data_IF_099978555603
#
_entry.id   IF_099978555603
#
_cell.length_a   1.000
_cell.length_b   1.000
_cell.length_c   1.000
_cell.angle_alpha   90.00
_cell.angle_beta   90.00
_cell.angle_gamma   90.00
#
_symmetry.space_group_name_H-M   'P 1'
#
loop_
_entity.id
_entity.type
_entity.pdbx_description
1 polymer ?
#
# COMPACT_ATOMS: atom_id res chain seq x y z
N UNK A 1 27.32 -17.72 -18.15
CA UNK A 1 26.79 -18.11 -16.45
C UNK A 1 26.72 -16.97 -15.36
N UNK A 2 28.01 -16.17 -15.22
CA UNK A 2 28.36 -15.31 -14.01
C UNK A 2 27.81 -14.45 -14.25
N UNK A 3 27.22 -13.91 -15.22
CA UNK A 3 26.74 -11.97 -15.94
C UNK A 3 25.31 -12.25 -15.66
N UNK A 4 24.60 -13.15 -16.01
CA UNK A 4 23.10 -13.45 -15.83
C UNK A 4 22.23 -13.48 -14.35
N UNK A 5 23.28 -13.68 -12.90
CA UNK A 5 23.43 -13.75 -11.64
C UNK A 5 23.43 -12.65 -11.53
N UNK A 6 23.96 -11.61 -11.44
CA UNK A 6 24.68 -10.73 -11.06
C UNK A 6 23.24 -9.31 -11.76
N UNK A 7 22.62 -9.50 -12.48
CA UNK A 7 21.73 -9.17 -13.35
C UNK A 7 20.42 -9.01 -12.52
N UNK A 8 19.96 -10.41 -12.21
CA UNK A 8 18.67 -11.03 -11.20
C UNK A 8 19.01 -9.96 -9.89
N UNK A 9 20.42 -10.22 -9.22
CA UNK A 9 20.40 -9.52 -7.81
C UNK A 9 20.21 -8.25 -7.93
N UNK A 10 20.37 -7.37 -8.63
CA UNK A 10 20.60 -5.93 -9.14
C UNK A 10 18.88 -5.44 -8.50
N UNK A 11 18.08 -6.82 -9.88
CA UNK A 11 16.83 -6.32 -9.59
C UNK A 11 15.72 -6.54 -8.66
N UNK A 12 16.46 -7.52 -7.63
CA UNK A 12 15.64 -8.18 -6.87
C UNK A 12 16.45 -7.33 -5.09
N UNK A 13 17.19 -6.34 -5.49
CA UNK A 13 17.52 -5.50 -4.40
C UNK A 13 17.21 -4.02 -4.57
N UNK A 14 16.31 -3.81 -5.80
CA UNK A 14 15.39 -2.38 -6.14
C UNK A 14 14.14 -2.45 -5.66
N UNK A 15 13.44 -3.44 -5.61
CA UNK A 15 11.96 -4.24 -5.16
C UNK A 15 12.01 -3.96 -3.87
N UNK A 16 12.89 -4.44 -2.69
CA UNK A 16 12.94 -4.27 -1.24
C UNK A 16 13.45 -3.13 -1.04
N UNK A 17 13.83 -2.05 -1.27
CA UNK A 17 14.33 -0.56 -1.61
C UNK A 17 13.00 0.41 -1.25
N UNK A 18 12.34 -0.10 -2.82
CA UNK A 18 11.89 0.92 -3.29
C UNK A 18 10.28 1.28 -1.99
N UNK A 19 9.72 -0.28 -1.41
CA UNK A 19 8.72 0.29 -0.89
C UNK A 19 9.35 0.46 0.51
N UNK A 20 10.31 -0.36 1.15
CA UNK A 20 11.32 -0.06 2.10
C UNK A 20 11.13 1.77 2.86
N UNK A 21 11.36 2.62 1.77
CA UNK A 21 11.29 3.77 1.93
C UNK A 21 9.95 4.95 2.13
N UNK A 22 9.06 4.30 1.57
CA UNK A 22 7.40 4.61 1.68
C UNK A 22 7.11 4.46 3.78
N UNK A 23 7.93 3.77 4.12
CA UNK A 23 7.01 3.40 5.44
C UNK A 23 7.15 4.41 6.73
N UNK A 24 6.46 4.13 7.61
CA UNK A 24 6.37 5.04 8.49
C UNK A 24 4.87 5.95 8.65
N UNK A 25 4.81 7.01 9.75
CA UNK A 25 3.52 7.92 9.91
C UNK A 25 3.13 8.80 9.12
N UNK A 26 2.13 9.47 9.26
CA UNK A 26 1.85 10.63 8.21
C UNK A 26 0.48 11.67 8.99
N UNK A 27 1.11 12.17 8.43
CA UNK A 27 -0.20 13.34 8.72
C UNK A 27 -0.95 13.49 7.18
N UNK A 28 -2.17 13.34 7.10
CA UNK A 28 -2.83 13.70 5.80
C UNK A 28 -3.12 14.73 5.85
N UNK A 29 -2.59 15.84 4.61
CA UNK A 29 -2.49 16.86 4.24
C UNK A 29 -3.93 17.24 3.53
N UNK A 30 -3.98 16.41 2.94
CA UNK A 30 -5.19 16.19 1.62
C UNK A 30 -6.13 15.01 1.00
N UNK A 31 -6.53 14.95 1.06
CA UNK A 31 -7.32 13.55 0.54
C UNK A 31 -8.21 13.63 -0.58
N UNK A 32 -8.40 13.29 -2.10
CA UNK A 32 -9.07 13.89 -2.93
C UNK A 32 -9.08 15.37 -3.38
N UNK A 33 -7.99 15.91 -3.31
CA UNK A 33 -7.97 17.44 -3.60
C UNK A 33 -8.37 18.34 -2.50
N UNK A 34 -8.93 17.43 -1.29
CA UNK A 34 -9.73 18.19 -0.27
C UNK A 34 -8.91 18.17 1.19
N UNK A 35 -8.99 19.43 1.58
CA UNK A 35 -8.31 19.45 2.61
C UNK A 35 -8.78 18.44 3.94
N UNK A 36 -8.00 17.73 4.72
CA UNK A 36 -8.27 16.68 5.93
C UNK A 36 -8.56 17.31 7.19
N UNK A 37 -9.96 17.45 7.95
CA UNK A 37 -9.95 17.64 9.19
C UNK A 37 -9.76 16.73 10.24
N UNK A 38 -8.63 17.04 11.02
CA UNK A 38 -8.28 16.11 12.08
C UNK A 38 -9.05 15.73 13.31
N UNK A 39 -9.57 14.86 14.05
CA UNK A 39 -10.45 14.53 14.48
C UNK A 39 -9.39 14.69 16.08
N UNK A 40 -10.03 14.82 17.17
CA UNK A 40 -9.35 15.07 18.74
C UNK A 40 -8.50 14.57 19.19
N UNK A 41 -8.53 13.22 18.76
CA UNK A 41 -7.03 11.82 18.82
C UNK A 41 -6.45 11.91 17.61
N UNK A 42 -4.82 12.49 17.98
CA UNK A 42 -3.77 12.69 17.09
C UNK A 42 -3.93 11.10 16.64
N UNK A 43 -3.37 10.49 17.42
CA UNK A 43 -3.12 8.76 16.85
C UNK A 43 -4.56 8.54 15.90
N UNK A 44 -5.54 8.91 16.56
CA UNK A 44 -6.85 8.10 15.41
C UNK A 44 -6.77 8.94 13.94
N UNK A 45 -5.92 10.07 14.10
CA UNK A 45 -6.03 10.77 12.49
C UNK A 45 -5.00 10.51 11.59
N UNK A 46 -3.91 9.60 12.32
CA UNK A 46 -3.17 9.81 11.88
C UNK A 46 -2.67 8.18 10.80
N UNK A 47 -2.20 8.65 9.74
CA UNK A 47 -2.12 7.35 8.51
C UNK A 47 -0.84 7.00 8.65
N UNK A 48 -0.75 5.56 8.15
CA UNK A 48 0.51 4.83 8.28
C UNK A 48 0.65 3.67 7.31
N UNK A 49 2.20 3.82 6.84
CA UNK A 49 2.14 2.71 5.76
C UNK A 49 3.27 1.52 6.53
N UNK A 50 2.91 0.72 6.49
CA UNK A 50 3.80 -0.89 7.62
C UNK A 50 3.62 -2.00 6.28
N UNK A 51 4.57 -2.76 6.45
CA UNK A 51 4.62 -4.16 6.42
C UNK A 51 4.41 -4.88 7.05
N UNK A 52 3.61 -6.03 6.73
CA UNK A 52 2.86 -7.06 7.67
C UNK A 52 3.06 -8.35 7.06
N UNK A 53 3.07 -9.39 7.59
CA UNK A 53 2.84 -10.69 6.69
C UNK A 53 1.17 -10.63 7.03
N UNK A 54 0.60 -10.93 5.84
CA UNK A 54 -1.23 -11.19 5.53
C UNK A 54 -1.63 -12.17 5.92
N UNK A 55 -2.45 -12.61 7.33
CA UNK A 55 -3.00 -13.92 7.72
C UNK A 55 -3.83 -14.41 6.23
N UNK A 56 -4.28 -13.31 5.73
CA UNK A 56 -5.82 -13.10 4.68
C UNK A 56 -5.59 -13.33 3.39
N UNK A 57 -4.00 -13.24 2.93
CA UNK A 57 -3.54 -13.40 1.52
C UNK A 57 -2.54 -14.01 1.07
N UNK A 58 -2.69 -14.90 0.23
CA UNK A 58 -1.93 -16.02 0.03
C UNK A 58 -1.35 -16.12 -1.63
N UNK A 59 -0.30 -16.31 -1.32
CA UNK A 59 -0.12 -16.74 -3.07
C UNK A 59 -0.61 -18.12 -3.25
N UNK A 60 -0.81 -17.98 -4.62
CA UNK A 60 -2.11 -19.05 -5.22
C UNK A 60 -1.34 -20.38 -5.23
N UNK A 61 -0.14 -20.43 -5.80
CA UNK A 61 0.70 -21.48 -5.85
C UNK A 61 1.19 -22.51 -4.69
N UNK A 62 1.97 -21.80 -3.73
CA UNK A 62 2.50 -21.96 -2.51
C UNK A 62 1.69 -22.13 -1.68
N UNK A 63 0.77 -21.70 -1.62
CA UNK A 63 -0.30 -20.83 0.15
C UNK A 63 0.27 -20.24 0.78
N UNK A 64 1.60 -20.00 0.48
CA UNK A 64 2.31 -18.72 1.81
C UNK A 64 1.57 -17.47 1.86
N UNK A 65 1.75 -17.24 3.25
CA UNK A 65 1.28 -15.95 3.18
C UNK A 65 2.17 -14.47 2.53
N UNK A 66 1.45 -13.67 2.01
CA UNK A 66 2.21 -12.74 1.63
C UNK A 66 2.48 -11.73 2.04
N UNK A 67 3.61 -10.97 2.27
CA UNK A 67 3.85 -9.62 2.25
C UNK A 67 3.25 -8.64 1.71
N UNK A 68 2.80 -7.73 2.58
CA UNK A 68 1.63 -6.59 2.41
C UNK A 68 2.37 -5.51 2.65
N UNK A 69 2.67 -4.38 1.94
CA UNK A 69 2.59 -3.20 2.49
C UNK A 69 0.90 -2.31 2.53
N UNK A 70 0.44 -2.23 3.78
CA UNK A 70 -0.53 -1.88 4.01
C UNK A 70 -0.33 0.16 3.86
N UNK A 71 -1.29 0.51 2.63
CA UNK A 71 -1.52 1.88 3.22
C UNK A 71 -2.45 2.53 3.46
N UNK A 72 -2.74 2.84 4.59
CA UNK A 72 -3.75 2.93 5.73
C UNK A 72 -3.50 5.02 5.48
N UNK A 73 -4.67 6.01 4.49
CA UNK A 73 -4.57 6.94 4.99
C UNK A 73 -6.04 7.44 5.38
N UNK A 74 -5.86 8.13 6.61
CA UNK A 74 -6.57 9.16 6.98
C UNK A 74 -7.55 9.95 6.29
N UNK A 75 -9.05 9.56 6.04
CA UNK A 75 -9.14 10.67 5.09
C UNK A 75 -10.71 11.36 5.57
N UNK A 76 -10.91 11.58 6.90
CA UNK A 76 -11.40 12.71 7.98
C UNK A 76 -12.12 11.75 8.71
N UNK A 77 -12.26 13.26 9.64
CA UNK A 77 -13.68 13.09 10.86
C UNK A 77 -14.54 13.66 10.56
N UNK A 78 -15.54 12.74 11.12
CA UNK A 78 -16.93 13.44 11.38
C UNK A 78 -17.35 12.47 12.84
N UNK A 79 -17.78 13.39 13.70
CA UNK A 79 -17.68 13.17 15.20
C UNK A 79 -18.99 11.99 15.01
N UNK A 80 -18.60 10.52 15.85
CA UNK A 80 -17.69 10.27 16.29
C UNK A 80 -16.45 9.62 15.86
N UNK A 81 -17.06 9.70 14.14
CA UNK A 81 -16.61 8.69 13.58
C UNK A 81 -14.85 8.88 12.85
N UNK A 82 -13.66 8.15 12.86
CA UNK A 82 -12.58 8.41 11.82
C UNK A 82 -12.81 7.60 10.42
N UNK A 83 -12.48 8.56 9.14
CA UNK A 83 -12.61 8.00 8.14
C UNK A 83 -11.12 7.45 7.54
N UNK A 84 -10.89 5.92 7.19
CA UNK A 84 -9.74 5.57 6.11
C UNK A 84 -9.89 4.77 5.32
N UNK A 85 -8.92 5.09 4.37
CA UNK A 85 -8.84 4.55 2.81
C UNK A 85 -7.68 3.53 2.97
N UNK A 86 -8.03 2.12 2.65
CA UNK A 86 -7.17 1.35 3.16
C UNK A 86 -6.55 0.65 1.98
N UNK A 87 -5.10 0.64 1.13
CA UNK A 87 -4.84 -0.30 0.04
C UNK A 87 -4.03 -0.97 0.69
N UNK A 88 -4.07 -2.66 -0.22
CA UNK A 88 -3.11 -3.66 0.44
C UNK A 88 -2.28 -3.91 -0.74
N UNK A 89 -0.99 -3.76 -0.96
CA UNK A 89 0.20 -3.91 -1.76
C UNK A 89 0.22 -4.85 -1.19
N UNK A 90 0.70 -5.91 -2.09
CA UNK A 90 1.53 -7.70 -1.91
C UNK A 90 3.05 -7.24 -2.51
N UNK A 91 3.93 -6.93 -1.77
CA UNK A 91 4.50 -6.66 -2.47
C UNK A 91 5.40 -7.08 -3.25
N UNK A 92 5.66 -8.98 -2.99
CA UNK A 92 7.01 -9.43 -3.77
C UNK A 92 5.86 -10.14 -5.46
N UNK A 93 4.35 -9.78 -5.53
CA UNK A 93 3.60 -10.33 -6.40
C UNK A 93 3.48 -9.13 -7.46
N UNK A 94 4.05 -8.12 -7.62
CA UNK A 94 3.80 -6.94 -9.02
C UNK A 94 5.28 -6.45 -8.90
N UNK A 95 5.50 -5.23 -9.73
CA UNK A 95 6.48 -4.49 -10.18
C UNK A 95 7.00 -3.60 -9.70
N UNK A 96 7.70 -3.28 -8.93
CA UNK A 96 8.06 -2.17 -8.65
C UNK A 96 9.38 -1.40 -9.30
N UNK A 97 8.95 -0.01 -9.66
CA UNK A 97 9.95 0.74 -10.33
C UNK A 97 10.09 1.79 -9.24
N UNK A 98 11.39 3.00 -9.62
CA UNK A 98 11.81 3.72 -8.82
C UNK A 98 12.24 4.48 -9.58
N UNK A 99 11.59 5.62 -10.17
CA UNK A 99 12.73 6.94 -10.91
C UNK A 99 12.65 8.25 -10.33
N UNK A 100 14.03 8.52 -9.87
CA UNK A 100 14.26 9.95 -9.15
C UNK A 100 13.42 9.33 -7.93
N UNK A 101 12.20 10.59 -7.86
CA UNK A 101 11.86 10.83 -6.21
C UNK A 101 10.08 9.81 -6.95
N UNK A 102 9.91 9.34 -7.60
CA UNK A 102 8.92 8.63 -8.04
C UNK A 102 9.02 7.17 -7.40
N UNK A 103 8.11 6.87 -7.09
CA UNK A 103 7.78 5.10 -6.99
C UNK A 103 6.88 4.81 -7.64
N UNK A 104 6.65 3.90 -8.09
CA UNK A 104 5.15 2.61 -8.48
C UNK A 104 5.44 1.46 -8.39
N UNK A 105 4.55 0.99 -8.02
CA UNK A 105 3.76 -0.50 -7.71
C UNK A 105 2.77 -0.65 -9.02
N UNK A 106 2.61 -1.91 -9.92
CA UNK A 106 2.00 -2.59 -10.16
C UNK A 106 1.51 -3.92 -10.33
N UNK A 107 0.46 -4.56 -9.83
CA UNK A 107 0.12 -5.75 -9.84
C UNK A 107 -1.47 -5.83 -10.52
N UNK A 108 -1.01 -6.93 -11.42
CA UNK A 108 -2.59 -7.50 -12.52
C UNK A 108 -2.41 -8.87 -11.80
N UNK A 109 -2.94 -9.64 -10.57
CA UNK A 109 -2.54 -10.94 -10.59
C UNK A 109 -3.98 -11.13 -9.72
N UNK A 110 -4.12 -12.77 -10.00
CA UNK A 110 -5.59 -13.50 -8.95
C UNK A 110 -4.33 -13.86 -7.53
N UNK A 111 -4.72 -13.46 -6.59
CA UNK A 111 -4.44 -14.04 -5.35
C UNK A 111 -5.31 -15.09 -4.14
N UNK A 112 -4.81 -16.00 -3.44
CA UNK A 112 -5.30 -16.95 -2.55
C UNK A 112 -5.98 -15.60 -1.36
N UNK A 113 -7.61 -16.03 -1.03
CA UNK A 113 -8.29 -14.79 0.05
C UNK A 113 -8.40 -16.24 0.99
N UNK A 114 -7.82 -16.19 2.06
CA UNK A 114 -8.20 -17.10 3.12
C UNK A 114 -9.28 -15.93 3.90
N UNK A 115 -10.25 -16.52 3.93
CA UNK A 115 -11.57 -16.14 4.79
C UNK A 115 -11.34 -16.04 6.40
N UNK A 116 -12.44 -15.44 7.21
CA UNK A 116 -12.06 -15.59 8.54
C UNK A 116 -13.10 -16.65 9.11
N UNK A 117 -13.88 -17.39 8.21
CA UNK A 117 -14.60 -18.82 7.78
C UNK A 117 -13.91 -20.03 7.53
N UNK A 118 -12.05 -20.02 7.56
CA UNK A 118 -11.22 -20.70 6.66
C UNK A 118 -11.69 -21.35 5.24
N UNK A 119 -12.54 -20.17 4.70
CA UNK A 119 -12.75 -20.49 3.23
C UNK A 119 -11.63 -20.27 2.27
N UNK A 120 -11.38 -20.99 1.23
CA UNK A 120 -10.04 -20.18 0.30
C UNK A 120 -10.75 -20.18 -0.97
N UNK A 121 -10.56 -18.63 -1.45
CA UNK A 121 -11.32 -17.83 -2.27
C UNK A 121 -10.38 -17.25 -2.93
N UNK A 122 -9.88 -17.83 -4.81
CA UNK A 122 -9.42 -17.15 -5.07
C UNK A 122 -10.11 -15.50 -5.91
N UNK A 123 -8.92 -14.65 -5.44
CA UNK A 123 -9.78 -12.98 -6.02
C UNK A 123 -8.32 -12.28 -6.52
N UNK A 124 -9.40 -11.81 -7.60
CA UNK A 124 -8.82 -10.98 -8.20
C UNK A 124 -7.98 -9.44 -7.75
N UNK A 125 -6.67 -9.01 -7.79
CA UNK A 125 -5.75 -7.88 -7.38
C UNK A 125 -5.77 -6.87 -8.72
N UNK A 126 -6.35 -5.84 -8.48
CA UNK A 126 -5.96 -4.99 -9.25
C UNK A 126 -5.39 -3.92 -8.60
N UNK A 127 -3.89 -4.01 -8.83
CA UNK A 127 -3.16 -2.51 -7.75
C UNK A 127 -1.95 -1.57 -9.03
N UNK A 128 -2.29 -0.01 -8.62
CA UNK A 128 -1.48 0.58 -9.41
C UNK A 128 -1.76 1.61 -8.43
N UNK A 129 -0.46 1.73 -8.10
CA UNK A 129 0.26 3.04 -6.85
C UNK A 129 1.34 3.84 -7.27
N UNK A 130 1.16 4.69 -7.03
CA UNK A 130 2.16 5.57 -7.38
C UNK A 130 2.49 6.83 -6.18
N UNK A 131 3.77 6.76 -5.99
CA UNK A 131 4.23 7.66 -4.90
C UNK A 131 5.00 9.08 -5.47
N UNK A 132 5.19 10.20 -5.27
CA UNK A 132 5.68 11.08 -5.36
C UNK A 132 6.35 11.68 -4.19
N UNK A 133 7.61 11.81 -3.99
CA UNK A 133 8.23 12.34 -2.73
C UNK A 133 8.84 13.67 -3.11
N UNK A 134 8.25 14.69 -2.19
CA UNK A 134 8.85 15.87 -2.43
C UNK A 134 8.99 16.71 -0.79
N UNK A 135 10.76 16.48 -0.76
CA UNK A 135 11.03 16.99 0.64
C UNK A 135 10.56 15.99 1.71
N UNK A 136 9.84 16.31 2.74
CA UNK A 136 8.99 15.57 3.89
C UNK A 136 7.61 14.96 3.32
N UNK A 137 6.76 15.75 1.91
CA UNK A 137 5.99 15.15 1.60
C UNK A 137 5.85 14.19 0.78
N UNK A 138 4.80 13.08 0.82
CA UNK A 138 4.58 12.00 -0.37
C UNK A 138 2.67 12.53 -1.11
N UNK A 139 2.99 12.68 -2.33
CA UNK A 139 1.96 12.29 -3.13
C UNK A 139 1.58 11.29 -3.89
N UNK A 140 0.31 10.77 -3.13
CA UNK A 140 -0.03 9.42 -3.53
C UNK A 140 -0.84 9.41 -4.33
N UNK A 141 -1.10 8.34 -5.50
CA UNK A 141 -2.55 7.96 -6.27
C UNK A 141 -2.34 6.84 -6.19
N UNK A 142 -3.69 6.20 -6.06
CA UNK A 142 -4.02 4.81 -5.45
C UNK A 142 -5.31 4.05 -5.74
N UNK A 143 -4.71 3.27 -7.14
CA UNK A 143 -6.20 2.08 -7.91
C UNK A 143 -6.07 0.59 -7.13
N UNK A 144 -6.83 0.67 -6.54
CA UNK A 144 -7.41 -0.50 -5.95
C UNK A 144 -8.81 -1.32 -6.73
N UNK A 145 -8.70 -2.55 -7.23
CA UNK A 145 -10.07 -3.30 -7.40
C UNK A 145 -9.89 -4.55 -7.33
N UNK A 146 -10.77 -5.33 -6.45
CA UNK A 146 -11.32 -6.87 -6.72
C UNK A 146 -12.43 -7.05 -6.61
N UNK A 147 -12.95 -7.34 -7.84
CA UNK A 147 -14.47 -7.50 -8.34
C UNK A 147 -14.70 -8.79 -7.50
N UNK A 148 -13.91 -10.16 -7.42
CA UNK A 148 -14.76 -11.19 -6.41
C UNK A 148 -14.72 -10.77 -4.99
N UNK A 149 -14.01 -9.64 -4.23
CA UNK A 149 -14.78 -8.92 -3.16
C UNK A 149 -15.27 -7.82 -3.04
N UNK A 150 -16.14 -7.20 -4.38
CA UNK A 150 -16.73 -5.80 -4.36
C UNK A 150 -15.49 -5.17 -3.82
N UNK A 151 -14.54 -5.31 -3.92
CA UNK A 151 -13.77 -4.06 -3.19
C UNK A 151 -12.76 -2.89 -4.40
N UNK A 152 -13.46 -1.75 -4.15
CA UNK A 152 -12.74 -0.66 -5.28
C UNK A 152 -12.45 0.58 -4.22
N UNK A 153 -11.02 1.13 -4.47
CA UNK A 153 -10.63 2.47 -3.64
C UNK A 153 -10.09 2.90 -5.51
N UNK A 154 -9.95 4.03 -5.40
CA UNK A 154 -9.37 5.26 -6.29
C UNK A 154 -9.46 6.55 -5.86
N UNK A 155 -8.39 6.64 -5.20
CA UNK A 155 -8.14 8.20 -4.24
C UNK A 155 -7.07 8.92 -4.55
N UNK A 156 -6.22 9.83 -4.34
CA UNK A 156 -5.37 10.58 -4.08
C UNK A 156 -4.96 11.02 -2.87
N UNK A 157 -3.99 11.43 -2.15
CA UNK A 157 -3.26 11.90 -0.86
C UNK A 157 -1.92 12.50 -1.08
N UNK A 158 -2.13 13.89 -0.11
CA UNK A 158 -0.99 14.29 -0.03
C UNK A 158 -0.21 14.41 1.70
N UNK A 159 0.39 13.49 1.77
CA UNK A 159 1.12 12.98 3.23
C UNK A 159 2.34 13.66 3.51
N UNK A 160 2.70 14.13 4.90
CA UNK A 160 3.16 14.54 5.51
C UNK A 160 3.94 14.01 6.29
N UNK A 161 5.12 13.53 6.41
CA UNK A 161 6.16 12.36 7.28
C UNK A 161 6.31 13.35 8.83
N UNK A 162 5.84 12.31 9.59
CA UNK A 162 5.70 12.51 11.08
C UNK A 162 6.16 11.59 11.90
N UNK A 163 6.24 11.88 13.04
CA UNK A 163 6.97 10.35 14.07
C UNK A 163 5.40 9.70 14.41
N UNK A 164 6.04 8.07 14.57
CA UNK A 164 4.67 7.18 15.09
C UNK A 164 4.32 7.79 16.52
N UNK A 165 3.16 8.12 16.44
CA UNK A 165 2.72 8.21 17.92
C UNK A 165 2.50 6.99 19.44
#
# INVERSE_FOLDING_TARGET
MKKLSILFLVFLSLNSLAYSELKGCYETISFNAQDVVSGPSALNSQSEFFLTDNQYYRDLETFKELKTLVVSVFNGYNDPWYGFSNVIIPVEKGEWTKVGNEISFKMNEDIMYYSSNYERIKVDFLVDAKFKIVGDEIEGDFYFSSVRRGLFYDFSARLKKKECL
#
